data_IF_999651524315
#
_entry.id   IF_999651524315
#
_cell.length_a   1.000
_cell.length_b   1.000
_cell.length_c   1.000
_cell.angle_alpha   90.00
_cell.angle_beta   90.00
_cell.angle_gamma   90.00
#
_symmetry.space_group_name_H-M   'P 1'
#
loop_
_entity.id
_entity.type
_entity.pdbx_description
1 polymer ?
#
# COMPACT_ATOMS: atom_id res chain seq x y z
N UNK A 1 50.11 -10.11 -22.12
CA UNK A 1 50.04 -10.54 -20.57
C UNK A 1 49.60 -9.83 -19.23
N UNK A 2 49.23 -9.45 -18.60
CA UNK A 2 48.52 -9.01 -17.61
C UNK A 2 47.68 -7.82 -18.12
N UNK A 3 46.42 -7.44 -16.90
CA UNK A 3 44.86 -8.65 -16.30
C UNK A 3 44.10 -7.01 -16.17
N UNK A 4 42.95 -7.12 -17.05
CA UNK A 4 42.05 -6.40 -16.22
C UNK A 4 41.55 -6.66 -14.73
N UNK A 5 41.78 -5.65 -13.85
CA UNK A 5 40.97 -6.16 -12.44
C UNK A 5 39.65 -5.31 -12.73
N UNK A 6 38.85 -6.05 -12.75
CA UNK A 6 37.10 -5.98 -12.34
C UNK A 6 37.03 -5.42 -11.08
N UNK A 7 37.08 -4.04 -10.56
CA UNK A 7 36.63 -3.80 -8.96
C UNK A 7 35.27 -4.32 -9.13
N UNK A 8 34.60 -4.61 -8.32
CA UNK A 8 33.10 -5.41 -7.67
C UNK A 8 32.22 -4.17 -7.72
N UNK A 9 31.54 -3.96 -8.90
CA UNK A 9 30.27 -3.62 -7.88
C UNK A 9 29.53 -4.26 -7.05
N UNK A 10 29.50 -4.27 -6.23
CA UNK A 10 28.89 -4.79 -5.04
C UNK A 10 27.45 -5.00 -5.25
N UNK A 11 27.33 -5.86 -5.90
CA UNK A 11 25.66 -6.64 -5.56
C UNK A 11 25.03 -6.42 -4.22
N UNK A 12 24.00 -5.54 -4.08
CA UNK A 12 23.12 -5.70 -3.02
C UNK A 12 22.09 -6.80 -2.92
N UNK A 13 22.74 -8.01 -2.88
CA UNK A 13 21.54 -8.75 -3.01
C UNK A 13 20.69 -8.70 -1.79
N UNK A 14 19.64 -7.59 -2.72
CA UNK A 14 17.97 -7.37 -1.71
C UNK A 14 17.83 -9.06 -2.05
N UNK A 15 17.63 -10.08 -1.37
CA UNK A 15 17.29 -11.06 -1.62
C UNK A 15 15.93 -10.70 -1.86
N UNK A 16 15.88 -11.56 -3.61
CA UNK A 16 14.24 -11.64 -4.12
C UNK A 16 13.00 -12.09 -3.47
N UNK A 17 13.18 -12.10 -2.12
CA UNK A 17 12.20 -13.32 -1.52
C UNK A 17 10.58 -13.05 -2.75
N UNK A 18 10.51 -14.27 -3.15
CA UNK A 18 9.64 -14.66 -4.20
C UNK A 18 8.22 -13.92 -3.24
N UNK A 19 7.35 -13.23 -3.82
CA UNK A 19 6.51 -13.20 -3.41
C UNK A 19 5.00 -14.14 -3.35
N UNK A 20 5.34 -15.58 -3.83
CA UNK A 20 4.48 -16.47 -3.95
C UNK A 20 3.99 -16.64 -2.69
N UNK A 21 2.80 -15.86 -2.08
CA UNK A 21 1.81 -16.56 -1.13
C UNK A 21 0.77 -16.92 -1.88
N UNK A 22 0.87 -18.21 -2.30
CA UNK A 22 -0.06 -19.01 -2.45
C UNK A 22 -1.23 -19.23 -1.39
N UNK A 23 -2.04 -18.46 -1.45
CA UNK A 23 -2.99 -18.51 -0.59
C UNK A 23 -4.76 -18.38 -0.86
N UNK A 24 -4.99 -18.62 -2.07
CA UNK A 24 -6.27 -19.14 -2.07
C UNK A 24 -6.96 -20.79 -1.74
N UNK A 25 -7.75 -20.86 -1.15
CA UNK A 25 -8.03 -22.08 -0.30
C UNK A 25 -7.42 -22.46 0.57
N UNK A 26 -8.06 -22.29 1.78
CA UNK A 26 -8.69 -23.17 2.97
C UNK A 26 -10.18 -23.00 3.52
N UNK A 27 -11.28 -23.57 2.85
CA UNK A 27 -12.60 -23.64 3.52
C UNK A 27 -12.39 -24.79 4.83
N UNK A 28 -13.20 -23.38 5.90
CA UNK A 28 -13.59 -24.18 6.91
C UNK A 28 -13.10 -25.89 7.59
N UNK A 29 -12.21 -25.65 8.50
CA UNK A 29 -12.06 -26.43 9.61
C UNK A 29 -11.26 -26.03 11.27
N UNK A 30 -12.69 -26.60 11.70
CA UNK A 30 -12.04 -26.59 13.34
C UNK A 30 -12.24 -25.05 13.85
N UNK A 31 -12.92 -24.96 15.02
CA UNK A 31 -13.28 -24.06 16.02
C UNK A 31 -12.33 -24.63 17.15
N UNK A 32 -11.65 -23.41 18.02
CA UNK A 32 -11.20 -23.19 19.04
C UNK A 32 -9.66 -23.98 19.26
N UNK A 33 -8.60 -22.88 18.83
CA UNK A 33 -7.29 -22.41 19.72
C UNK A 33 -6.46 -21.70 19.29
N UNK A 34 -6.58 -21.28 18.05
CA UNK A 34 -5.08 -20.61 17.64
C UNK A 34 -5.90 -19.07 16.82
N UNK A 35 -6.53 -18.48 17.07
CA UNK A 35 -7.26 -17.25 17.00
C UNK A 35 -6.26 -16.35 16.64
N UNK A 36 -5.17 -15.73 17.71
CA UNK A 36 -4.15 -15.13 18.03
C UNK A 36 -3.03 -15.17 16.63
N UNK A 37 -2.79 -16.45 16.38
CA UNK A 37 -1.66 -16.78 15.51
C UNK A 37 -2.14 -16.18 13.67
N UNK A 38 -3.56 -16.93 13.85
CA UNK A 38 -4.07 -16.95 12.57
C UNK A 38 -4.54 -15.21 12.23
N UNK A 39 -5.00 -14.48 12.73
CA UNK A 39 -5.26 -12.87 13.29
C UNK A 39 -3.54 -12.47 12.37
N UNK A 40 -2.58 -12.68 13.56
CA UNK A 40 -1.24 -12.32 13.27
C UNK A 40 -0.70 -12.15 11.88
N UNK A 41 -1.11 -13.57 11.30
CA UNK A 41 -0.57 -13.90 10.02
C UNK A 41 -1.40 -13.29 9.03
N UNK A 42 -3.26 -13.44 8.96
CA UNK A 42 -3.99 -12.27 8.11
C UNK A 42 -3.40 -10.69 8.03
N UNK A 43 -3.08 -10.17 9.08
CA UNK A 43 -2.69 -9.00 9.57
C UNK A 43 -1.38 -8.62 8.70
N UNK A 44 -0.08 -9.56 8.96
CA UNK A 44 1.33 -9.75 8.39
C UNK A 44 1.25 -9.05 6.46
N UNK A 45 -0.15 -10.76 5.72
CA UNK A 45 -0.37 -10.64 4.95
C UNK A 45 -0.95 -9.56 3.95
N UNK A 46 -1.86 -9.13 4.87
CA UNK A 46 -2.39 -7.25 4.41
C UNK A 46 -1.37 -6.38 4.45
N UNK A 47 -0.51 -6.22 5.13
CA UNK A 47 0.33 -5.18 5.18
C UNK A 47 1.42 -5.63 4.10
N UNK A 48 1.64 -6.89 4.33
CA UNK A 48 2.88 -7.16 2.98
C UNK A 48 2.33 -6.89 1.46
N UNK A 49 0.70 -7.15 1.41
CA UNK A 49 0.17 -6.73 0.18
C UNK A 49 0.58 -5.29 -0.55
N UNK A 50 0.56 -4.64 0.84
CA UNK A 50 1.23 -3.23 0.46
C UNK A 50 1.86 -2.57 -0.38
N UNK A 51 3.48 -3.35 -0.42
CA UNK A 51 4.91 -3.79 -1.31
C UNK A 51 4.41 -3.92 -2.85
N UNK A 52 3.39 -4.75 -2.75
CA UNK A 52 2.79 -5.64 -4.16
C UNK A 52 2.47 -4.51 -4.94
N UNK A 53 1.57 -3.60 -4.30
CA UNK A 53 0.60 -2.56 -5.35
C UNK A 53 0.01 -1.77 -4.29
N UNK A 54 0.74 -0.26 -5.06
CA UNK A 54 0.39 0.75 -3.90
C UNK A 54 -1.06 1.14 -4.41
N UNK A 55 -2.11 0.73 -4.82
CA UNK A 55 -3.56 0.45 -4.63
C UNK A 55 -3.80 -0.38 -3.62
N UNK A 56 -3.65 -1.35 -3.16
CA UNK A 56 -4.01 -2.03 -2.00
C UNK A 56 -3.25 -1.33 -0.74
N UNK A 57 -2.67 -0.32 -0.73
CA UNK A 57 -2.35 0.54 0.29
C UNK A 57 -3.47 1.46 0.50
N UNK A 58 -3.15 2.23 -1.11
CA UNK A 58 -4.76 3.10 -0.89
C UNK A 58 -6.22 2.89 -0.66
N UNK A 59 -6.18 1.37 -0.73
CA UNK A 59 -7.26 0.59 -0.63
C UNK A 59 -8.07 0.46 1.30
N UNK A 60 -6.70 0.04 1.87
CA UNK A 60 -6.75 -0.27 3.03
C UNK A 60 -6.71 1.36 4.32
N UNK A 61 -8.03 1.20 4.75
CA UNK A 61 -7.70 2.68 5.79
C UNK A 61 -6.27 2.87 6.61
N UNK A 62 -6.00 1.64 6.90
CA UNK A 62 -4.70 1.49 7.99
C UNK A 62 -3.53 1.76 7.02
N UNK A 63 -3.61 1.29 5.88
CA UNK A 63 -2.72 1.95 4.53
C UNK A 63 -2.53 3.18 4.55
N UNK A 64 -3.70 3.55 4.56
CA UNK A 64 -4.03 5.08 3.87
C UNK A 64 -3.43 5.93 4.95
N UNK A 65 -4.14 5.87 6.23
CA UNK A 65 -3.44 6.52 7.52
C UNK A 65 -2.04 6.65 8.13
N UNK A 66 -1.55 5.51 7.32
CA UNK A 66 -0.01 5.26 8.05
C UNK A 66 0.46 6.11 6.86
N UNK A 67 0.58 6.10 5.97
CA UNK A 67 0.71 6.42 4.71
C UNK A 67 1.02 8.15 4.63
N UNK A 68 0.05 8.57 5.43
CA UNK A 68 -0.75 10.17 5.62
C UNK A 68 0.91 10.40 6.07
N UNK A 69 0.86 9.75 7.73
CA UNK A 69 1.71 10.29 8.87
C UNK A 69 3.05 9.97 8.04
N UNK A 70 3.32 8.98 6.99
CA UNK A 70 4.66 9.38 6.76
C UNK A 70 5.01 10.35 5.73
N UNK A 71 4.06 10.81 4.33
CA UNK A 71 4.52 11.91 3.90
C UNK A 71 4.25 13.69 4.56
N UNK A 72 3.80 13.03 6.06
CA UNK A 72 3.48 14.56 6.90
C UNK A 72 4.93 14.55 7.46
N UNK A 73 5.88 13.36 7.44
CA UNK A 73 7.46 13.79 7.95
C UNK A 73 8.48 14.82 6.98
N UNK A 74 7.84 14.05 5.46
CA UNK A 74 8.45 14.63 4.36
C UNK A 74 7.69 16.33 3.78
N UNK A 75 6.63 16.70 4.55
CA UNK A 75 6.00 17.82 4.39
C UNK A 75 5.11 17.46 3.20
N UNK A 76 4.68 16.08 2.41
CA UNK A 76 4.17 15.96 1.58
C UNK A 76 2.94 15.53 1.54
N UNK A 77 2.58 15.55 2.67
CA UNK A 77 0.62 15.21 2.90
C UNK A 77 -0.20 16.01 1.77
N UNK A 78 0.31 16.40 1.33
CA UNK A 78 -0.73 17.54 0.09
C UNK A 78 -1.35 16.17 -0.98
N UNK A 79 0.11 15.35 -1.55
CA UNK A 79 -0.16 14.68 -2.25
C UNK A 79 -1.30 13.94 -2.25
N UNK A 80 -1.38 13.48 -0.68
CA UNK A 80 -2.37 11.92 -0.62
C UNK A 80 -3.32 12.63 -0.56
N UNK A 81 -3.79 13.70 0.09
CA UNK A 81 -5.10 14.76 0.64
C UNK A 81 -5.51 14.95 -0.79
N UNK A 82 -5.35 15.77 -1.49
CA UNK A 82 -5.47 15.56 -2.96
C UNK A 82 -5.56 14.41 -3.60
N UNK A 83 -5.30 13.64 -3.88
CA UNK A 83 -5.88 12.26 -4.30
C UNK A 83 -7.14 11.97 -3.87
N UNK A 84 -7.19 11.75 -2.18
CA UNK A 84 -8.53 11.12 -1.30
C UNK A 84 -8.99 11.95 -1.65
N UNK A 85 -9.36 13.48 -1.98
CA UNK A 85 -10.64 14.40 -2.12
C UNK A 85 -11.03 14.33 -4.06
N UNK A 86 -10.38 13.80 -4.69
CA UNK A 86 -10.23 13.23 -6.17
C UNK A 86 -11.15 12.17 -6.34
N UNK A 87 -10.97 11.13 -5.49
CA UNK A 87 -11.34 9.52 -4.77
C UNK A 87 -12.98 10.42 -4.25
N UNK A 88 -13.00 10.99 -3.48
CA UNK A 88 -14.30 11.70 -3.15
C UNK A 88 -15.20 12.58 -4.26
N UNK A 89 -14.81 13.38 -5.27
CA UNK A 89 -15.19 14.03 -6.26
C UNK A 89 -15.86 12.66 -7.17
N UNK A 90 -14.86 11.95 -7.21
CA UNK A 90 -15.72 11.07 -8.38
C UNK A 90 -16.89 10.40 -8.34
N UNK A 91 -17.18 10.03 -6.88
CA UNK A 91 -18.50 9.39 -6.32
C UNK A 91 -19.57 10.02 -6.39
N UNK A 92 -19.86 11.58 -6.59
CA UNK A 92 -20.33 12.57 -6.36
C UNK A 92 -21.22 12.16 -7.50
N UNK A 93 -22.76 12.56 -7.61
CA UNK A 93 -23.57 12.50 -9.26
C UNK A 93 -24.17 13.43 -9.61
N UNK A 94 -24.69 14.41 -8.19
CA UNK A 94 -25.45 15.29 -8.47
C UNK A 94 -23.81 16.40 -9.24
N UNK A 95 -24.53 16.84 -10.49
CA UNK A 95 -23.61 18.56 -11.08
C UNK A 95 -22.88 19.77 -10.23
N UNK A 96 -24.28 19.80 -9.67
CA UNK A 96 -23.90 21.13 -8.26
C UNK A 96 -23.12 20.42 -7.24
N UNK A 97 -22.97 19.57 -6.82
CA UNK A 97 -22.13 19.43 -5.84
C UNK A 97 -20.92 18.86 -6.52
N UNK A 98 -20.82 18.19 -7.45
CA UNK A 98 -19.50 17.88 -7.89
C UNK A 98 -18.64 19.57 -8.29
N UNK A 99 -19.49 20.68 -9.20
CA UNK A 99 -18.91 21.79 -9.58
C UNK A 99 -18.45 22.36 -8.53
N UNK A 100 -19.25 22.74 -7.03
CA UNK A 100 -18.72 23.36 -5.73
C UNK A 100 -17.47 22.14 -4.76
N UNK A 101 -17.38 21.18 -5.41
CA UNK A 101 -16.53 20.18 -4.87
C UNK A 101 -15.05 20.10 -4.97
N UNK A 102 -15.42 20.26 -6.58
CA UNK A 102 -14.29 20.60 -7.79
C UNK A 102 -13.58 22.12 -7.19
N UNK A 103 -14.49 23.12 -7.57
CA UNK A 103 -13.69 24.08 -6.88
C UNK A 103 -13.60 24.53 -5.62
N UNK A 104 -13.60 23.59 -4.73
CA UNK A 104 -13.07 23.56 -3.35
C UNK A 104 -11.78 22.85 -3.69
N UNK A 105 -11.55 22.01 -4.31
CA UNK A 105 -10.20 21.51 -4.28
C UNK A 105 -8.90 22.04 -5.09
N UNK A 106 -9.32 22.73 -6.41
CA UNK A 106 -8.49 23.49 -7.58
C UNK A 106 -8.43 25.10 -6.33
N UNK A 107 -9.00 25.41 -5.39
CA UNK A 107 -8.39 26.87 -4.36
C UNK A 107 -7.43 26.40 -4.05
#
# INVERSE_FOLDING_TARGET
SLAVTDEEAGDLSVTRLSISNSLTSVHKACEDEDNEATNKLLDIGRVASWAVGFEKLLNDEMGLHIFTEFLKKEFSQENIQFWTECEKLKKITDPEEIRIKANSIWR
#
